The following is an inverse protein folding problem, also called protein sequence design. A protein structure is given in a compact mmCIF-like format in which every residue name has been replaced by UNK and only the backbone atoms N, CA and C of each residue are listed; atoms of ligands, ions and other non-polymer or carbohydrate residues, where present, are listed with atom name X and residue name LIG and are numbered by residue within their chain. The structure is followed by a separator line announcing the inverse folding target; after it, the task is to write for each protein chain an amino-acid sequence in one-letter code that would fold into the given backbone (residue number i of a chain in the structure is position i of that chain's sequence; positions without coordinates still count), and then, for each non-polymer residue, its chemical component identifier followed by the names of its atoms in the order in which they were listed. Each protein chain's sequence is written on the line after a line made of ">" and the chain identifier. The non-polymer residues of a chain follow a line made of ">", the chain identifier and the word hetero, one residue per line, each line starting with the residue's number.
data_IF_661811465471
#
_entry.id   IF_661811465471
#
_cell.length_a   1.000
_cell.length_b   1.000
_cell.length_c   1.000
_cell.angle_alpha   90.00
_cell.angle_beta   90.00
_cell.angle_gamma   90.00
#
_symmetry.space_group_name_H-M   'P 1'
#
loop_
_entity.id
_entity.type
_entity.pdbx_description
1 polymer ?
#
# COMPACT_ATOMS: atom_id res chain seq x y z
N UNK A 1 -19.21 -11.81 21.61
CA UNK A 1 -18.47 -10.86 20.89
C UNK A 1 -19.27 -10.91 20.11
N UNK A 2 -18.22 -9.56 19.10
CA UNK A 2 -18.71 -9.24 18.15
C UNK A 2 -18.80 -10.32 17.13
N UNK A 3 -18.29 -11.44 16.88
CA UNK A 3 -18.05 -12.64 16.08
C UNK A 3 -18.92 -13.53 15.90
N UNK A 4 -19.82 -13.10 17.24
CA UNK A 4 -20.96 -13.80 17.62
C UNK A 4 -22.42 -13.08 17.12
N UNK A 5 -22.03 -11.90 17.20
CA UNK A 5 -23.57 -10.91 16.52
C UNK A 5 -22.91 -10.87 15.06
N UNK A 6 -21.92 -11.30 14.65
CA UNK A 6 -21.31 -11.18 13.33
C UNK A 6 -22.67 -12.36 12.77
N UNK A 7 -22.53 -13.47 13.09
CA UNK A 7 -23.36 -14.75 13.27
C UNK A 7 -24.54 -14.80 12.72
N UNK A 8 -25.46 -14.39 13.78
CA UNK A 8 -26.85 -13.43 14.36
C UNK A 8 -26.84 -13.10 12.95
N UNK A 9 -26.44 -11.67 12.83
CA UNK A 9 -26.46 -10.64 11.30
C UNK A 9 -26.58 -11.43 9.95
N UNK A 10 -25.85 -12.66 9.95
CA UNK A 10 -25.70 -13.74 9.07
C UNK A 10 -27.06 -14.68 8.81
N UNK A 11 -27.26 -15.19 9.78
CA UNK A 11 -28.54 -15.83 9.97
C UNK A 11 -29.73 -15.42 9.68
N UNK A 12 -30.17 -14.46 10.09
CA UNK A 12 -30.84 -13.66 9.92
C UNK A 12 -31.23 -13.18 8.60
N UNK A 13 -29.84 -12.25 7.39
CA UNK A 13 -29.89 -12.16 6.09
C UNK A 13 -30.06 -13.65 5.45
N UNK A 14 -29.75 -14.92 5.73
CA UNK A 14 -29.95 -15.91 5.01
C UNK A 14 -31.42 -16.80 5.41
N UNK A 15 -31.98 -16.67 6.27
CA UNK A 15 -33.06 -17.10 6.98
C UNK A 15 -34.44 -16.31 7.24
N UNK A 16 -34.34 -14.90 7.58
CA UNK A 16 -35.71 -14.34 7.68
C UNK A 16 -36.12 -14.06 6.59
N UNK A 17 -37.84 -14.12 7.29
CA UNK A 17 -38.60 -13.18 5.60
C UNK A 17 -38.89 -12.04 6.09
N UNK A 18 -38.50 -11.51 6.93
CA UNK A 18 -38.49 -9.93 7.08
C UNK A 18 -37.84 -8.88 6.60
N UNK A 19 -38.13 -8.01 6.09
CA UNK A 19 -37.81 -6.89 4.82
C UNK A 19 -36.32 -6.23 5.74
N UNK A 20 -36.48 -6.28 6.68
CA UNK A 20 -35.05 -6.13 7.64
C UNK A 20 -34.90 -7.07 8.62
N UNK A 21 -33.56 -6.44 9.62
CA UNK A 21 -32.80 -7.26 10.20
C UNK A 21 -32.36 -5.97 11.60
N UNK A 22 -32.65 -5.68 12.62
CA UNK A 22 -32.23 -4.49 13.55
C UNK A 22 -31.05 -5.28 14.50
N UNK A 23 -30.02 -5.02 13.98
CA UNK A 23 -28.90 -5.33 14.99
C UNK A 23 -28.11 -4.91 15.94
N UNK A 24 -28.91 -4.83 16.92
CA UNK A 24 -29.12 -4.13 18.21
C UNK A 24 -27.53 -4.68 19.01
N UNK A 25 -27.54 -5.95 18.98
CA UNK A 25 -26.49 -6.15 19.86
C UNK A 25 -25.11 -6.35 19.31
N UNK A 26 -25.26 -6.43 17.65
CA UNK A 26 -24.24 -5.85 17.04
C UNK A 26 -23.17 -4.55 17.41
N UNK A 27 -23.82 -3.94 17.14
CA UNK A 27 -23.33 -2.04 17.33
C UNK A 27 -23.47 -2.01 18.88
N UNK A 28 -23.67 -2.75 19.69
CA UNK A 28 -23.21 -2.16 21.37
C UNK A 28 -22.17 -3.37 21.67
N UNK A 29 -21.70 -4.03 20.62
CA UNK A 29 -20.65 -4.80 21.07
C UNK A 29 -19.59 -4.76 19.96
N UNK A 30 -19.41 -3.82 19.21
CA UNK A 30 -18.84 -3.41 18.29
C UNK A 30 -17.66 -2.34 18.46
N UNK A 31 -16.99 -2.33 18.65
CA UNK A 31 -15.55 -1.53 19.25
C UNK A 31 -15.07 -0.57 18.39
N UNK A 32 -14.97 0.69 17.50
CA UNK A 32 -14.20 1.12 17.37
C UNK A 32 -13.03 2.13 18.14
N UNK A 33 -11.89 1.31 17.70
CA UNK A 33 -10.56 1.83 18.54
C UNK A 33 -10.41 1.65 20.28
N UNK A 34 -11.37 0.58 20.54
CA UNK A 34 -11.63 -0.16 21.72
C UNK A 34 -12.71 0.90 22.44
N UNK A 35 -13.25 1.87 21.75
CA UNK A 35 -14.52 2.64 21.98
C UNK A 35 -15.84 2.12 21.58
N UNK A 36 -17.04 2.14 22.47
CA UNK A 36 -18.27 2.20 21.62
C UNK A 36 -18.59 3.37 20.57
N UNK A 37 -19.51 2.77 19.77
CA UNK A 37 -20.06 3.42 18.98
C UNK A 37 -20.87 3.90 18.97
N UNK A 38 -20.90 5.61 18.78
CA UNK A 38 -21.84 6.35 18.23
C UNK A 38 -22.70 6.51 17.06
N UNK A 39 -23.66 5.87 17.21
CA UNK A 39 -24.72 5.55 16.33
C UNK A 39 -25.11 6.60 15.45
N UNK A 40 -25.30 7.80 15.76
CA UNK A 40 -25.58 9.40 15.25
C UNK A 40 -24.29 9.49 14.69
N UNK A 41 -23.24 9.14 14.35
CA UNK A 41 -22.32 9.85 14.13
C UNK A 41 -21.83 9.04 13.07
N UNK A 42 -21.33 9.62 11.79
CA UNK A 42 -21.44 9.13 10.33
C UNK A 42 -19.98 8.53 10.68
N UNK A 43 -19.27 7.44 10.26
CA UNK A 43 -18.19 6.74 10.26
C UNK A 43 -17.43 6.15 8.68
N UNK A 44 -16.32 6.44 8.52
CA UNK A 44 -15.54 5.76 7.35
C UNK A 44 -15.98 4.47 7.59
N UNK A 45 -16.49 4.16 5.98
CA UNK A 45 -16.69 2.72 6.10
C UNK A 45 -15.59 1.39 5.95
N UNK A 46 -14.62 2.21 5.35
CA UNK A 46 -13.32 1.29 5.23
C UNK A 46 -12.92 1.38 6.40
N UNK A 47 -12.78 2.27 7.38
CA UNK A 47 -12.47 1.97 8.98
C UNK A 47 -12.94 1.02 9.56
N UNK A 48 -14.13 1.37 9.35
CA UNK A 48 -15.64 0.27 10.03
C UNK A 48 -15.14 -1.20 9.03
N UNK A 49 -15.09 -1.43 8.41
CA UNK A 49 -14.41 -3.05 7.26
C UNK A 49 -13.29 -3.52 8.53
N UNK A 50 -11.93 -1.99 8.19
CA UNK A 50 -10.93 -2.97 8.96
C UNK A 50 -10.84 -3.02 10.27
N UNK A 51 -11.65 -2.78 11.33
CA UNK A 51 -12.01 -3.21 12.33
C UNK A 51 -13.15 -4.05 12.82
N UNK A 52 -13.78 -4.56 11.86
CA UNK A 52 -14.74 -5.31 11.67
C UNK A 52 -14.01 -6.76 11.35
N UNK A 53 -13.15 -7.06 10.10
CA UNK A 53 -12.37 -7.90 9.99
C UNK A 53 -10.94 -8.11 11.23
N UNK A 54 -10.26 -7.34 12.05
CA UNK A 54 -9.55 -7.71 12.76
C UNK A 54 -10.31 -8.02 14.18
N UNK A 55 -11.54 -7.29 14.66
CA UNK A 55 -11.60 -7.98 15.78
C UNK A 55 -12.34 -9.44 15.42
N UNK A 56 -12.67 -10.00 14.62
CA UNK A 56 -13.46 -10.98 14.61
C UNK A 56 -11.82 -12.59 13.95
N UNK A 57 -11.10 -11.76 13.93
CA UNK A 57 -9.84 -12.83 13.05
C UNK A 57 -9.33 -12.65 14.74
N UNK A 58 -8.73 -11.67 15.80
CA UNK A 58 -8.38 -11.32 16.82
C UNK A 58 -8.96 -12.57 17.96
N UNK A 59 -10.35 -12.23 17.63
CA UNK A 59 -11.61 -13.26 18.60
C UNK A 59 -11.16 -14.58 18.36
N UNK A 60 -11.13 -15.27 17.02
CA UNK A 60 -10.43 -16.49 16.89
C UNK A 60 -9.31 -16.63 17.20
N UNK A 61 -8.44 -15.86 16.55
CA UNK A 61 -7.47 -16.07 17.19
C UNK A 61 -6.83 -16.37 18.76
N UNK A 62 -7.74 -15.66 19.43
CA UNK A 62 -7.45 -15.51 20.87
C UNK A 62 -7.76 -17.41 21.95
N UNK A 63 -8.82 -17.85 20.73
CA UNK A 63 -9.42 -18.91 20.89
C UNK A 63 -8.78 -20.19 20.10
N UNK A 64 -8.00 -20.05 19.77
CA UNK A 64 -7.26 -21.05 19.01
C UNK A 64 -7.67 -21.36 17.74
N UNK A 65 -8.62 -20.67 17.23
CA UNK A 65 -9.23 -20.64 15.99
C UNK A 65 -8.44 -20.01 14.55
N UNK A 66 -8.73 -20.58 13.97
CA UNK A 66 -8.15 -20.27 12.38
C UNK A 66 -8.93 -18.96 12.07
N UNK A 67 -8.11 -18.17 11.38
CA UNK A 67 -8.75 -16.55 11.03
C UNK A 67 -9.34 -16.95 9.49
N UNK A 68 -10.50 -16.76 9.86
CA UNK A 68 -11.18 -16.56 8.88
C UNK A 68 -11.17 -15.87 7.67
N UNK A 69 -10.75 -14.09 7.63
CA UNK A 69 -10.87 -13.19 6.85
C UNK A 69 -9.40 -13.47 6.61
N UNK A 70 -8.65 -13.41 7.26
CA UNK A 70 -7.24 -13.45 6.90
C UNK A 70 -6.87 -14.24 5.52
N UNK A 71 -7.11 -15.70 5.81
CA UNK A 71 -7.52 -17.38 5.12
C UNK A 71 -7.87 -16.59 3.73
N UNK A 72 -8.43 -15.87 3.49
CA UNK A 72 -9.47 -15.36 2.50
C UNK A 72 -9.19 -13.89 1.47
N UNK A 73 -8.77 -13.51 2.25
CA UNK A 73 -8.68 -11.78 2.26
C UNK A 73 -7.40 -11.20 2.67
N UNK A 74 -6.45 -12.10 2.97
CA UNK A 74 -5.10 -11.95 3.28
C UNK A 74 -4.21 -11.76 2.29
N UNK A 75 -3.13 -10.75 1.86
CA UNK A 75 -2.48 -10.88 0.52
C UNK A 75 -1.03 -10.96 1.28
N UNK A 76 0.34 -10.79 0.19
CA UNK A 76 1.36 -10.55 0.87
C UNK A 76 2.26 -9.45 -0.48
N UNK A 77 2.39 -7.99 0.38
CA UNK A 77 3.26 -7.37 -0.49
C UNK A 77 4.82 -7.61 -0.30
N UNK A 78 5.49 -7.28 -1.59
CA UNK A 78 6.87 -7.47 -1.33
C UNK A 78 7.35 -6.04 -1.62
N UNK A 79 7.93 -5.35 -0.59
CA UNK A 79 8.27 -4.05 -0.63
C UNK A 79 9.87 -4.28 -0.92
N UNK A 80 9.69 -3.64 -1.93
CA UNK A 80 11.27 -3.70 -2.37
C UNK A 80 12.09 -2.18 -2.44
N UNK A 81 13.09 -2.66 -1.80
CA UNK A 81 14.70 -1.31 -2.02
C UNK A 81 15.25 -1.31 -3.07
N UNK A 82 15.39 -0.71 -4.31
CA UNK A 82 16.24 -0.57 -5.38
C UNK A 82 17.31 -0.15 -5.28
N UNK A 83 18.57 0.34 -4.58
CA UNK A 83 19.55 0.89 -4.82
C UNK A 83 19.74 1.41 -6.14
N UNK A 84 20.21 2.48 -6.90
CA UNK A 84 20.52 3.14 -8.04
C UNK A 84 21.78 2.81 -8.14
N UNK A 85 22.60 3.68 -7.20
CA UNK A 85 24.01 3.56 -7.19
C UNK A 85 25.27 2.46 -6.75
N UNK A 86 24.61 1.30 -6.43
CA UNK A 86 25.01 -0.16 -5.93
C UNK A 86 23.99 -0.83 -6.41
N UNK A 87 24.74 -2.27 -6.84
CA UNK A 87 23.91 -3.51 -7.14
C UNK A 87 22.82 -3.86 -5.55
N UNK A 88 23.26 -3.66 -4.39
CA UNK A 88 22.08 -4.12 -3.69
C UNK A 88 21.00 -3.91 -3.89
N UNK A 89 19.93 -4.53 -3.24
CA UNK A 89 18.66 -4.77 -3.24
C UNK A 89 17.93 -5.53 -1.94
N UNK A 90 16.91 -4.60 -1.38
CA UNK A 90 16.80 -5.40 0.25
C UNK A 90 15.01 -5.27 -0.51
N UNK A 91 14.13 -6.30 0.15
CA UNK A 91 13.22 -7.03 0.66
C UNK A 91 12.62 -7.14 1.40
N UNK A 92 11.31 -6.27 2.31
CA UNK A 92 10.16 -6.90 3.14
C UNK A 92 8.92 -7.14 2.76
N UNK A 93 8.90 -8.37 3.43
CA UNK A 93 7.23 -9.09 3.01
C UNK A 93 6.48 -8.43 4.51
N UNK A 94 5.08 -7.83 3.54
CA UNK A 94 4.28 -7.20 4.98
C UNK A 94 2.65 -7.78 4.16
N UNK A 95 1.79 -8.66 5.63
CA UNK A 95 0.87 -9.05 4.94
C UNK A 95 -0.37 -7.69 4.50
N UNK A 96 -1.26 -8.09 3.25
CA UNK A 96 -2.49 -7.07 3.54
C UNK A 96 -4.03 -7.37 3.48
N UNK A 97 -4.79 -6.73 3.98
CA UNK A 97 -6.27 -6.92 3.56
C UNK A 97 -6.66 -6.43 2.78
N UNK A 98 -6.31 -5.00 2.31
CA UNK A 98 -6.55 -4.11 1.08
C UNK A 98 -5.66 -3.86 0.91
N UNK A 99 -6.29 -3.00 -0.86
CA UNK A 99 -4.84 -2.17 -1.78
C UNK A 99 -6.09 -1.05 -1.41
N UNK A 100 -4.70 -0.17 -0.80
CA UNK A 100 -4.93 1.42 -0.83
C UNK A 100 -4.67 2.77 -1.81
N UNK A 101 -5.22 2.64 -2.92
CA UNK A 101 -5.04 2.84 -4.10
C UNK A 101 -5.36 4.53 -4.31
N UNK A 102 -4.52 5.65 -4.63
CA UNK A 102 -4.74 6.73 -4.72
C UNK A 102 -5.18 7.18 -6.67
N UNK A 103 -6.14 8.28 -6.24
CA UNK A 103 -7.73 8.58 -7.05
C UNK A 103 -7.12 9.55 -7.90
N UNK A 104 -6.06 10.27 -7.09
CA UNK A 104 -5.73 12.21 -7.53
C UNK A 104 -5.42 12.15 -8.50
N UNK A 105 -5.58 12.76 -9.44
CA UNK A 105 -4.89 13.01 -10.78
C UNK A 105 -4.66 11.55 -11.70
N UNK A 106 -5.16 10.14 -11.62
CA UNK A 106 -5.38 8.94 -11.74
C UNK A 106 -7.11 8.86 -12.71
N UNK A 107 -6.74 8.24 -13.79
CA UNK A 107 -8.04 8.28 -14.71
C UNK A 107 -8.74 6.44 -14.41
N UNK A 108 -7.97 5.76 -13.99
CA UNK A 108 -8.47 3.77 -13.87
C UNK A 108 -7.68 3.25 -13.00
N UNK A 109 -8.13 2.13 -12.49
CA UNK A 109 -7.64 1.10 -11.51
C UNK A 109 -6.23 0.46 -11.99
N UNK A 110 -6.58 0.37 -13.35
CA UNK A 110 -4.98 0.02 -14.28
C UNK A 110 -3.98 0.75 -13.78
N UNK A 111 -3.90 2.37 -13.89
CA UNK A 111 -3.09 3.55 -13.71
C UNK A 111 -2.71 3.44 -12.25
N UNK A 112 -3.84 3.32 -10.77
CA UNK A 112 -3.14 3.57 -10.15
C UNK A 112 -2.45 2.24 -9.88
N UNK A 113 -2.61 0.75 -9.89
CA UNK A 113 -1.81 -0.18 -9.66
C UNK A 113 -0.31 0.16 -10.48
N UNK A 114 -0.15 0.70 -11.63
CA UNK A 114 0.98 1.03 -12.18
C UNK A 114 2.17 1.97 -10.94
N UNK A 115 0.83 2.79 -10.82
CA UNK A 115 1.75 4.02 -9.62
C UNK A 115 2.13 3.27 -8.41
N UNK A 116 1.67 2.27 -7.90
CA UNK A 116 2.04 1.29 -6.64
C UNK A 116 3.30 0.57 -6.84
N UNK A 117 3.36 0.02 -8.24
CA UNK A 117 4.71 -0.55 -8.46
C UNK A 117 5.75 -0.54 -9.33
N UNK A 118 5.49 0.92 -9.81
CA UNK A 118 6.39 1.92 -10.19
C UNK A 118 7.41 2.33 -9.09
N UNK A 119 6.60 3.06 -8.20
CA UNK A 119 7.19 3.18 -6.71
C UNK A 119 7.83 4.68 -6.58
N UNK A 120 8.72 5.39 -5.63
CA UNK A 120 9.41 6.16 -5.42
C UNK A 120 10.45 6.31 -5.13
N UNK A 121 10.93 7.60 -6.10
CA UNK A 121 12.74 7.78 -5.94
C UNK A 121 12.90 8.71 -4.40
N UNK A 122 13.85 7.66 -3.86
CA UNK A 122 14.66 8.68 -2.83
C UNK A 122 16.32 8.96 -3.42
N UNK A 123 15.62 10.30 -3.42
CA UNK A 123 17.30 11.06 -3.58
C UNK A 123 17.30 12.62 -2.71
N UNK A 124 18.52 13.26 -3.03
CA UNK A 124 18.87 14.40 -2.03
C UNK A 124 18.81 14.11 -0.33
N UNK A 125 18.17 15.13 0.08
CA UNK A 125 18.22 14.67 1.96
C UNK A 125 17.43 13.40 1.77
N UNK A 126 16.29 12.94 1.21
CA UNK A 126 15.61 11.60 1.32
C UNK A 126 16.52 10.72 0.76
N UNK A 127 17.60 10.36 0.17
CA UNK A 127 18.10 9.77 -0.05
C UNK A 127 18.49 8.44 0.81
N UNK A 128 18.44 7.50 -0.06
CA UNK A 128 18.17 6.30 1.20
C UNK A 128 19.71 5.68 1.54
N UNK A 129 20.10 5.30 2.91
CA UNK A 129 21.11 4.54 3.54
C UNK A 129 21.53 3.44 3.29
N UNK A 130 22.02 3.12 2.17
CA UNK A 130 22.51 1.33 2.19
C UNK A 130 23.29 1.23 3.06
N UNK A 131 22.90 -0.14 3.98
CA UNK A 131 23.29 -0.59 5.27
C UNK A 131 25.31 -1.16 4.68
N UNK A 132 25.43 -2.11 3.41
CA UNK A 132 26.12 -2.52 3.23
C UNK A 132 27.04 -2.27 2.40
N UNK A 133 26.87 -0.73 1.86
CA UNK A 133 27.59 0.39 1.45
C UNK A 133 28.31 1.11 2.31
N UNK A 134 27.26 1.51 3.68
CA UNK A 134 27.51 2.29 4.25
C UNK A 134 27.40 3.66 3.62
N UNK A 135 26.46 4.15 2.63
CA UNK A 135 26.64 5.42 2.39
C UNK A 135 25.27 5.59 1.94
N UNK A 136 24.63 7.16 1.72
CA UNK A 136 23.67 7.46 1.15
C UNK A 136 23.79 7.56 -0.31
N UNK A 137 22.61 7.49 -1.17
CA UNK A 137 22.50 7.10 -2.34
C UNK A 137 21.18 7.54 -2.80
N UNK A 138 21.00 7.10 -4.59
CA UNK A 138 19.45 7.21 -5.01
C UNK A 138 18.97 5.71 -4.14
N UNK A 139 17.48 5.41 -4.48
CA UNK A 139 17.19 4.25 -4.13
C UNK A 139 15.54 4.51 -4.97
N UNK A 140 14.50 3.13 -5.51
CA UNK A 140 13.62 3.10 -6.15
C UNK A 140 13.03 2.34 -4.59
N UNK A 141 11.85 3.13 -3.97
CA UNK A 141 11.22 2.28 -3.19
C UNK A 141 10.19 1.92 -3.83
N UNK A 142 9.42 0.24 -4.04
CA UNK A 142 8.11 0.22 -4.55
C UNK A 142 7.44 -0.93 -4.13
N UNK A 143 6.52 -1.08 -3.87
CA UNK A 143 5.37 -2.32 -3.66
C UNK A 143 4.94 -3.00 -4.51
N UNK A 144 5.13 -3.79 -4.47
CA UNK A 144 4.41 -5.20 -5.32
C UNK A 144 3.59 -6.08 -4.82
N UNK A 145 3.05 -7.01 -5.60
CA UNK A 145 1.98 -8.26 -4.73
C UNK A 145 3.06 -9.33 -5.09
N UNK A 146 3.14 -10.07 -3.91
CA UNK A 146 3.94 -11.26 -3.96
C UNK A 146 3.23 -12.22 -3.92
N UNK A 147 2.16 -12.43 -3.08
CA UNK A 147 0.95 -14.02 -2.84
C UNK A 147 -0.39 -12.82 -2.92
N UNK A 148 -1.13 -12.61 -4.04
CA UNK A 148 -2.13 -12.00 -4.35
C UNK A 148 -3.57 -12.98 -2.98
N UNK A 149 -4.68 -12.44 -2.81
CA UNK A 149 -5.79 -13.02 -1.75
C UNK A 149 -6.64 -13.86 -2.75
N UNK A 150 -7.12 -14.56 -2.11
CA UNK A 150 -8.65 -15.27 -3.10
C UNK A 150 -9.37 -13.84 -2.80
N UNK A 151 -9.91 -13.37 -2.51
CA UNK A 151 -10.98 -12.06 -2.60
C UNK A 151 -9.90 -11.35 -2.01
N UNK A 152 -9.92 -9.90 -2.86
CA UNK A 152 -9.04 -9.07 -2.89
C UNK A 152 -10.27 -7.64 -2.98
N UNK A 153 -9.95 -6.74 -2.11
CA UNK A 153 -10.64 -5.49 -1.23
C UNK A 153 -9.46 -4.47 -1.77
N UNK A 154 -10.28 -3.60 -2.47
CA UNK A 154 -9.62 -2.20 -3.25
C UNK A 154 -10.40 -0.68 -2.36
N UNK A 155 -9.25 -0.52 -1.59
CA UNK A 155 -10.00 0.94 -1.15
C UNK A 155 -9.17 2.17 -2.38
N UNK A 156 -10.64 3.08 -2.64
CA UNK A 156 -10.02 4.29 -3.61
C UNK A 156 -10.26 5.28 -2.41
N UNK A 157 -9.09 5.95 -2.37
CA UNK A 157 -8.46 7.13 -1.78
C UNK A 157 -9.53 8.46 -2.10
N UNK A 158 -10.44 8.28 -2.19
CA UNK A 158 -11.13 9.76 -2.89
C UNK A 158 -11.38 10.41 -1.79
N UNK A 159 -10.80 10.15 -0.35
CA UNK A 159 -10.75 11.33 0.23
C UNK A 159 -9.64 11.82 0.69
N UNK A 160 -8.95 13.12 0.77
CA UNK A 160 -7.99 13.67 1.32
C UNK A 160 -8.10 15.00 1.96
N UNK A 161 -6.84 16.02 2.06
CA UNK A 161 -6.53 17.09 3.08
C UNK A 161 -5.84 18.33 1.74
N UNK A 162 -6.70 18.92 1.57
CA UNK A 162 -6.36 20.39 0.67
C UNK A 162 -5.42 21.17 1.85
N UNK A 163 -4.31 20.90 1.91
CA UNK A 163 -3.69 22.15 2.79
C UNK A 163 -3.82 23.56 2.39
N UNK A 164 -3.56 23.86 1.55
CA UNK A 164 -3.65 25.40 0.79
C UNK A 164 -4.98 25.81 1.80
N UNK A 165 -6.24 25.02 1.37
CA UNK A 165 -7.43 25.54 1.70
C UNK A 165 -8.06 25.12 3.21
N UNK A 166 -7.04 24.39 4.29
CA UNK A 166 -6.65 24.02 5.65
C UNK A 166 -8.46 22.70 5.64
N UNK A 167 -8.55 21.64 4.43
CA UNK A 167 -10.22 21.83 5.05
C UNK A 167 -9.44 19.92 4.20
N UNK A 168 -10.84 19.16 4.59
CA UNK A 168 -11.00 17.66 3.29
C UNK A 168 -11.27 18.03 2.21
N UNK A 169 -10.81 17.12 1.46
CA UNK A 169 -11.73 16.90 0.00
C UNK A 169 -11.73 15.89 -0.72
N UNK A 170 -13.25 15.81 -1.40
CA UNK A 170 -13.49 14.70 -1.87
C UNK A 170 -13.19 14.91 -3.56
N UNK A 171 -12.50 13.68 -4.00
CA UNK A 171 -12.04 13.46 -5.59
C UNK A 171 -13.12 13.06 -5.83
N UNK A 172 -14.28 13.66 -6.41
CA UNK A 172 -15.01 13.32 -7.42
C UNK A 172 -15.23 12.91 -8.89
N UNK A 173 -13.63 12.62 -9.28
CA UNK A 173 -13.39 12.22 -10.34
C UNK A 173 -13.65 10.80 -11.00
N UNK A 174 -13.71 11.02 -12.11
CA UNK A 174 -13.89 9.52 -13.15
C UNK A 174 -13.21 8.65 -13.21
N UNK A 175 -13.23 7.65 -12.70
CA UNK A 175 -12.34 6.32 -12.75
C UNK A 175 -12.68 5.40 -12.87
N UNK A 176 -12.41 4.90 -13.55
CA UNK A 176 -12.59 3.48 -14.29
C UNK A 176 -11.85 2.27 -13.77
N UNK A 177 -12.65 1.12 -13.61
CA UNK A 177 -12.22 -0.07 -13.03
C UNK A 177 -12.78 -1.00 -13.73
N UNK A 178 -11.64 -2.25 -14.35
CA UNK A 178 -12.79 -3.08 -15.56
C UNK A 178 -13.47 -4.58 -14.71
N UNK A 179 -14.05 -5.50 -15.06
CA UNK A 179 -15.15 -6.00 -14.67
C UNK A 179 -13.70 -7.20 -14.66
N UNK A 180 -12.79 -7.75 -15.42
CA UNK A 180 -11.86 -8.51 -14.98
C UNK A 180 -10.47 -7.63 -15.20
N UNK A 181 -10.15 -7.88 -13.50
CA UNK A 181 -8.60 -7.66 -13.39
C UNK A 181 -7.67 -8.63 -13.28
N UNK A 182 -6.15 -8.87 -14.22
CA UNK A 182 -5.17 -9.02 -14.50
C UNK A 182 -4.30 -8.39 -13.58
N UNK A 183 -3.55 -9.48 -12.42
CA UNK A 183 -3.22 -9.14 -11.34
C UNK A 183 -1.21 -9.14 -11.89
N UNK A 184 -0.97 -10.34 -13.03
CA UNK A 184 0.02 -10.21 -13.33
C UNK A 184 1.23 -9.31 -13.13
N UNK A 185 0.96 -8.11 -13.79
CA UNK A 185 1.88 -7.23 -14.17
C UNK A 185 2.28 -6.44 -12.71
N UNK A 186 1.48 -6.60 -11.88
CA UNK A 186 1.70 -6.14 -10.43
C UNK A 186 2.32 -6.95 -9.48
N UNK A 187 2.59 -8.16 -10.14
CA UNK A 187 3.37 -9.66 -9.19
C UNK A 187 4.94 -8.72 -9.28
N UNK A 188 5.50 -9.48 -7.97
CA UNK A 188 7.30 -9.73 -7.54
C UNK A 188 7.54 -10.48 -8.69
N UNK A 189 7.33 -11.77 -9.02
CA UNK A 189 8.17 -12.12 -9.97
C UNK A 189 7.69 -12.16 -11.42
N UNK A 190 6.65 -11.11 -11.92
CA UNK A 190 6.63 -10.61 -13.13
C UNK A 190 7.31 -9.36 -13.44
N UNK A 191 7.80 -8.85 -12.43
CA UNK A 191 8.79 -7.44 -12.09
C UNK A 191 9.93 -7.77 -12.19
N UNK A 192 10.25 -8.98 -12.20
CA UNK A 192 11.58 -9.52 -11.63
C UNK A 192 11.55 -9.87 -13.15
N UNK A 193 10.97 -10.59 -13.82
CA UNK A 193 11.12 -11.06 -15.73
C UNK A 193 11.30 -10.48 -16.01
N UNK A 194 10.50 -9.47 -16.23
CA UNK A 194 10.98 -8.19 -17.10
C UNK A 194 12.07 -7.19 -17.01
N UNK A 195 12.62 -7.12 -15.42
CA UNK A 195 13.94 -6.34 -15.44
C UNK A 195 14.93 -7.23 -15.78
N UNK A 196 14.79 -8.34 -15.57
CA UNK A 196 15.95 -9.65 -16.23
C UNK A 196 15.98 -9.84 -17.73
N UNK A 197 14.84 -9.50 -18.53
CA UNK A 197 15.23 -9.38 -20.09
C UNK A 197 15.40 -7.91 -20.35
N UNK A 198 15.08 -7.01 -19.91
CA UNK A 198 15.51 -5.52 -20.24
C UNK A 198 16.85 -5.36 -19.67
N UNK A 199 17.67 -5.82 -19.23
CA UNK A 199 19.03 -6.18 -18.85
C UNK A 199 20.10 -7.07 -19.74
N UNK A 200 19.42 -8.28 -20.37
CA UNK A 200 19.34 -9.08 -21.48
C UNK A 200 19.56 -8.51 -22.47
N UNK A 201 18.42 -7.86 -22.98
CA UNK A 201 18.33 -7.11 -24.17
C UNK A 201 19.35 -5.67 -24.48
N UNK A 202 19.42 -4.83 -23.22
CA UNK A 202 20.73 -4.19 -23.53
C UNK A 202 22.22 -4.83 -23.93
N UNK A 203 22.38 -5.71 -23.23
CA UNK A 203 24.10 -6.42 -23.30
C UNK A 203 24.10 -7.11 -24.63
N UNK A 204 22.94 -7.23 -25.20
CA UNK A 204 22.82 -7.94 -26.52
C UNK A 204 23.08 -6.96 -27.51
N UNK A 205 22.52 -5.70 -27.38
CA UNK A 205 22.43 -4.28 -28.14
C UNK A 205 23.98 -3.64 -28.41
N UNK A 206 24.69 -4.02 -26.74
CA UNK A 206 25.90 -3.20 -26.60
C UNK A 206 26.99 -4.53 -27.26
N UNK A 207 26.68 -5.57 -27.22
CA UNK A 207 27.24 -6.57 -27.55
C UNK A 207 27.20 -6.90 -29.31
N UNK A 208 26.56 -6.16 -30.09
CA UNK A 208 26.36 -6.07 -31.60
C UNK A 208 27.04 -4.71 -31.91
N UNK A 209 27.22 -4.10 -30.66
CA UNK A 209 28.00 -2.62 -31.82
C UNK A 209 29.43 -2.50 -31.31
N UNK A 210 30.10 -3.71 -31.28
CA UNK A 210 31.40 -3.42 -31.25
C UNK A 210 32.02 -4.64 -32.14
N UNK A 211 31.33 -4.55 -33.78
CA UNK A 211 32.62 -4.97 -34.66
C UNK A 211 32.63 -3.78 -35.67
N UNK A 212 34.58 -3.44 -35.66
CA UNK A 212 35.34 -2.39 -35.90
C UNK A 212 35.48 -2.72 -37.51
N UNK A 213 35.20 -1.81 -39.04
CA UNK A 213 35.45 -1.88 -40.09
C UNK A 213 37.08 -1.57 -40.37
N UNK A 214 37.20 -2.58 -41.41
CA UNK A 214 38.33 -2.41 -42.37
C UNK A 214 38.44 -3.37 -43.60
N UNK A 215 39.44 -3.14 -44.38
CA UNK A 215 38.64 -2.34 -45.55
C UNK A 215 38.79 -2.70 -46.96
N UNK A 216 38.35 -1.84 -48.07
CA UNK A 216 37.94 -2.34 -49.12
C UNK A 216 38.89 -3.29 -50.44
N UNK A 217 38.24 -3.93 -51.15
CA UNK A 217 38.49 -4.66 -52.47
C UNK A 217 37.78 -4.26 -53.40
N UNK A 218 37.83 -3.96 -54.38
CA UNK A 218 37.45 -3.89 -56.01
C UNK A 218 36.75 -4.65 -56.63
N UNK A 219 35.35 -4.40 -57.41
CA UNK A 219 34.68 -4.48 -58.59
C UNK A 219 34.74 -6.19 -59.13
N UNK A 220 33.08 -6.25 -59.55
CA UNK A 220 32.98 -6.50 -60.82
C UNK A 220 31.59 -7.66 -60.78
N UNK A 221 30.60 -7.02 -62.10
CA UNK A 221 29.61 -7.15 -62.18
C UNK A 221 28.76 -8.57 -62.84
N UNK A 222 27.67 -8.71 -62.60
CA UNK A 222 26.24 -8.79 -63.21
C UNK A 222 25.35 -9.58 -62.67
N UNK A 223 24.14 -9.82 -63.16
CA UNK A 223 22.88 -9.44 -63.14
C UNK A 223 21.98 -10.75 -62.57
N UNK A 224 20.90 -10.18 -62.09
CA UNK A 224 19.28 -10.70 -62.21
C UNK A 224 19.52 -12.22 -61.38
N UNK A 225 17.82 -11.52 -60.48
CA UNK A 225 17.18 -12.50 -59.66
C UNK A 225 16.08 -11.83 -59.15
N UNK A 226 14.87 -12.41 -59.26
CA UNK A 226 13.95 -12.09 -58.44
C UNK A 226 13.60 -12.95 -57.38
N UNK A 227 13.11 -12.27 -56.29
CA UNK A 227 11.99 -12.69 -55.03
C UNK A 227 12.28 -14.24 -53.95
N UNK A 228 12.76 -14.48 -52.85
CA UNK A 228 11.68 -14.47 -51.97
C UNK A 228 11.71 -14.32 -50.67
N UNK A 229 11.17 -13.81 -49.69
CA UNK A 229 10.92 -13.84 -48.64
C UNK A 229 10.52 -14.79 -48.06
N UNK A 230 10.91 -15.56 -46.86
CA UNK A 230 10.37 -17.04 -45.81
C UNK A 230 10.64 -16.58 -44.93
N UNK A 231 9.92 -16.19 -43.70
CA UNK A 231 10.15 -16.08 -42.57
C UNK A 231 10.24 -17.34 -41.33
N UNK A 232 11.68 -17.27 -41.07
CA UNK A 232 11.92 -18.04 -40.25
C UNK A 232 11.62 -17.53 -38.52
N UNK A 233 10.50 -18.72 -38.13
CA UNK A 233 10.08 -18.92 -36.90
C UNK A 233 10.46 -19.41 -36.11
N UNK A 234 11.38 -18.57 -34.96
CA UNK A 234 12.07 -18.99 -33.79
C UNK A 234 11.05 -18.84 -32.82
N UNK A 235 10.68 -20.05 -32.90
CA UNK A 235 10.05 -20.25 -31.10
C UNK A 235 10.29 -19.69 -30.22
N UNK A 236 9.17 -18.98 -29.57
CA UNK A 236 9.15 -18.39 -28.54
C UNK A 236 8.72 -19.44 -27.39
N UNK A 237 9.18 -19.65 -26.07
CA UNK A 237 9.06 -20.71 -25.45
C UNK A 237 7.23 -20.61 -24.57
N UNK A 238 6.32 -21.35 -24.88
CA UNK A 238 4.89 -20.66 -24.30
C UNK A 238 4.77 -21.09 -22.69
N UNK A 239 5.45 -20.39 -21.76
CA UNK A 239 5.46 -20.01 -20.77
C UNK A 239 4.03 -19.53 -20.29
N UNK A 240 3.53 -20.62 -20.13
CA UNK A 240 1.24 -19.87 -20.04
C UNK A 240 1.97 -19.00 -18.56
N UNK A 241 1.36 -17.91 -18.78
CA UNK A 241 1.39 -16.88 -17.76
C UNK A 241 0.20 -17.45 -16.16
N UNK A 242 0.40 -17.68 -15.29
CA UNK A 242 -0.26 -17.96 -14.53
C UNK A 242 -1.22 -16.33 -14.48
N UNK A 243 -2.29 -17.05 -15.11
CA UNK A 243 -3.40 -16.07 -15.24
C UNK A 243 -4.46 -15.71 -13.62
N UNK A 244 -3.64 -14.92 -13.03
CA UNK A 244 -4.47 -14.57 -11.97
C UNK A 244 -5.22 -13.36 -12.44
N UNK A 245 -6.92 -14.26 -12.72
CA UNK A 245 -7.81 -13.13 -13.54
C UNK A 245 -8.17 -12.80 -12.24
N UNK A 246 -8.39 -11.84 -11.03
CA UNK A 246 -9.95 -11.45 -10.78
C UNK A 246 -11.12 -11.20 -11.20
N UNK A 247 -12.37 -11.73 -11.01
CA UNK A 247 -13.67 -11.23 -11.09
C UNK A 247 -14.23 -10.38 -10.00
N UNK A 248 -14.39 -9.31 -10.66
CA UNK A 248 -15.39 -8.14 -10.00
C UNK A 248 -16.78 -8.70 -9.59
N UNK A 249 -17.27 -9.26 -7.99
CA UNK A 249 -17.98 -9.97 -7.64
C UNK A 249 -18.73 -8.52 -7.34
N UNK A 250 -18.42 -7.66 -6.44
CA UNK A 250 -19.48 -6.32 -6.46
C UNK A 250 -18.61 -5.15 -6.23
N UNK A 251 -19.19 -4.25 -6.75
CA UNK A 251 -18.37 -2.88 -5.81
C UNK A 251 -19.36 -1.81 -4.88
N UNK A 252 -18.75 -1.92 -3.85
CA UNK A 252 -19.86 -1.25 -2.70
C UNK A 252 -19.19 0.48 -2.43
N UNK A 253 -20.27 1.09 -3.35
CA UNK A 253 -19.73 2.63 -3.18
C UNK A 253 -20.02 3.16 -2.15
N UNK A 254 -19.29 3.47 -0.81
CA UNK A 254 -19.87 4.26 0.30
C UNK A 254 -19.05 5.41 0.19
N UNK A 255 -19.99 6.35 0.23
CA UNK A 255 -19.73 7.93 0.77
C UNK A 255 -19.60 7.88 1.95
N UNK A 256 -18.89 8.44 2.19
CA UNK A 256 -17.86 8.80 3.23
C UNK A 256 -18.12 10.61 2.95
N UNK A 257 -19.67 10.81 4.04
CA UNK A 257 -20.09 12.34 4.13
C UNK A 257 -18.79 12.72 5.59
N UNK A 258 -17.85 13.63 5.36
CA UNK A 258 -17.29 13.96 6.44
C UNK A 258 -17.93 15.54 6.70
N UNK A 259 -17.78 16.15 8.03
CA UNK A 259 -18.21 16.87 8.73
C UNK A 259 -17.53 18.24 8.32
N UNK A 260 -18.30 19.21 7.41
CA UNK A 260 -17.59 20.70 7.60
C UNK A 260 -17.84 21.40 9.13
N UNK A 261 -17.16 21.51 9.98
CA UNK A 261 -17.69 22.74 10.73
C UNK A 261 -17.24 24.02 10.41
N UNK A 262 -17.89 24.99 10.14
CA UNK A 262 -18.00 26.01 10.06
C UNK A 262 -17.59 26.86 11.09
N UNK A 263 -16.36 27.21 10.99
CA UNK A 263 -16.39 28.73 11.91
C UNK A 263 -15.93 30.14 11.10
N UNK A 264 -17.02 30.97 10.73
CA UNK A 264 -16.87 32.04 10.48
C UNK A 264 -15.45 32.88 10.51
N UNK A 265 -14.90 33.68 9.80
CA UNK A 265 -13.99 34.41 9.52
C UNK A 265 -13.95 35.92 9.74
N UNK A 266 -13.32 36.59 11.11
CA UNK A 266 -13.06 37.65 10.99
C UNK A 266 -11.68 37.95 10.11
N UNK A 267 -11.86 39.50 9.30
CA UNK A 267 -11.28 39.99 8.49
C UNK A 267 -10.15 41.34 8.64
N UNK A 268 -8.60 40.82 8.30
CA UNK A 268 -8.06 41.84 7.68
C UNK A 268 -6.79 41.23 7.39
N UNK A 269 -6.19 41.26 6.16
CA UNK A 269 -5.85 42.41 4.87
C UNK A 269 -4.29 42.19 4.60
N UNK A 270 -3.89 42.69 3.29
CA UNK A 270 -2.65 43.24 2.10
C UNK A 270 -1.83 42.08 2.50
N UNK A 271 -0.76 41.31 1.70
CA UNK A 271 -0.60 42.22 0.06
C UNK A 271 0.37 41.18 -0.22
N UNK A 272 0.37 41.49 -1.45
CA UNK A 272 1.93 41.37 -2.01
C UNK A 272 2.62 39.83 -2.78
N UNK A 273 3.52 39.59 -3.82
CA UNK A 273 3.40 38.83 -4.97
C UNK A 273 5.10 38.26 -5.05
N UNK A 274 4.92 37.11 -6.00
CA UNK A 274 5.96 36.11 -6.57
C UNK A 274 5.81 35.55 -5.57
N UNK A 275 5.97 34.04 -6.63
CA UNK A 275 7.04 33.35 -7.79
C UNK A 275 7.48 32.61 -7.72
N UNK A 276 7.20 31.16 -7.84
CA UNK A 276 8.19 29.64 -8.08
C UNK A 276 8.29 29.16 -7.06
N UNK A 277 8.21 27.60 -6.82
CA UNK A 277 8.78 26.44 -7.72
C UNK A 277 7.69 25.61 -6.97
N UNK A 278 6.94 24.67 -7.72
CA UNK A 278 6.20 23.43 -7.28
C UNK A 278 7.03 22.57 -6.74
N UNK A 279 7.41 22.14 -5.75
CA UNK A 279 7.77 20.82 -5.18
C UNK A 279 7.10 19.62 -4.71
N UNK A 280 6.38 19.19 -5.00
CA UNK A 280 5.01 18.68 -4.46
C UNK A 280 5.61 16.98 -4.34
N UNK A 281 6.70 16.86 -3.45
CA UNK A 281 6.81 15.52 -2.63
C UNK A 281 6.17 15.27 -1.95
N UNK A 282 4.81 15.12 -1.54
CA UNK A 282 3.61 14.31 -0.74
C UNK A 282 4.66 13.15 -0.13
N UNK A 283 4.64 13.29 1.06
CA UNK A 283 5.44 11.64 1.88
C UNK A 283 4.22 11.11 1.56
N UNK A 284 4.32 9.58 1.18
CA UNK A 284 3.45 8.63 2.00
C UNK A 284 3.52 8.15 3.46
N UNK A 285 2.89 8.35 4.16
CA UNK A 285 2.81 8.37 5.60
C UNK A 285 3.80 7.00 6.26
N UNK A 286 4.69 7.27 7.49
CA UNK A 286 5.41 6.44 7.74
C UNK A 286 4.69 5.69 8.45
N UNK A 287 5.42 4.24 8.63
CA UNK A 287 4.64 2.92 8.63
C UNK A 287 4.80 2.80 10.44
N UNK A 288 4.44 1.35 10.85
CA UNK A 288 4.60 0.69 11.80
C UNK A 288 6.04 1.12 12.29
N UNK A 289 5.91 0.69 13.80
CA UNK A 289 7.14 -0.15 15.13
C UNK A 289 8.03 1.69 15.37
N UNK A 290 8.28 1.50 16.43
CA UNK A 290 9.06 2.32 17.24
C UNK A 290 9.75 1.33 17.62
N UNK A 291 11.16 1.38 17.38
CA UNK A 291 12.65 0.90 18.12
C UNK A 291 13.17 1.74 18.92
N UNK A 292 12.94 1.60 19.96
CA UNK A 292 13.25 2.74 21.11
C UNK A 292 15.22 1.91 21.66
N UNK A 293 15.88 2.35 21.02
CA UNK A 293 17.28 2.48 21.66
C UNK A 293 18.09 3.04 22.97
N UNK A 294 17.87 3.52 23.81
CA UNK A 294 18.58 3.30 24.71
C UNK A 294 20.02 3.46 24.88
N UNK A 295 20.75 5.05 24.94
CA UNK A 295 21.45 4.95 24.85
C UNK A 295 21.59 7.00 25.87
N UNK A 296 22.16 6.20 27.27
CA UNK A 296 22.25 7.19 28.23
C UNK A 296 23.70 7.19 28.66
N UNK A 297 24.32 8.40 28.21
CA UNK A 297 25.87 8.57 29.14
C UNK A 297 25.73 10.24 29.81
N UNK A 298 26.00 10.36 31.39
CA UNK A 298 25.76 11.44 31.49
C UNK A 298 26.08 11.98 33.08
N UNK A 299 26.82 11.71 33.73
CA UNK A 299 27.20 11.21 35.04
C UNK A 299 26.53 12.73 35.81
N UNK A 300 26.37 12.29 37.36
CA UNK A 300 25.87 13.55 38.64
C UNK A 300 26.97 14.68 38.72
N UNK A 301 26.56 15.59 39.50
CA UNK A 301 26.71 15.79 41.52
C UNK A 301 25.86 15.62 42.16
N UNK A 302 26.55 15.31 43.32
CA UNK A 302 26.28 14.62 44.30
C UNK A 302 25.50 16.37 45.28
N UNK A 303 24.76 15.60 46.38
CA UNK A 303 25.07 15.82 47.99
C UNK A 303 23.44 16.41 48.52
N UNK A 304 22.66 15.98 49.94
CA UNK A 304 22.66 15.54 50.86
C UNK A 304 21.78 14.84 51.61
N UNK A 305 21.90 14.31 52.81
CA UNK A 305 20.96 14.41 53.90
C UNK A 305 19.42 14.06 54.13
N UNK A 306 18.72 13.33 54.56
CA UNK A 306 18.74 13.23 56.26
C UNK A 306 17.70 12.27 56.19
N UNK A 307 17.32 11.07 56.42
CA UNK A 307 16.71 10.07 57.77
C UNK A 307 15.04 10.46 57.90
N UNK A 308 14.98 9.23 58.31
CA UNK A 308 13.47 8.68 59.26
C UNK A 308 12.22 8.45 58.60
N UNK A 309 11.94 7.24 59.07
CA UNK A 309 11.56 6.28 59.88
C UNK A 309 10.34 5.94 59.71
N UNK A 310 9.84 4.47 59.96
CA UNK A 310 9.00 3.57 60.81
C UNK A 310 7.36 4.30 60.28
N UNK A 311 6.69 2.78 60.55
CA UNK A 311 5.79 2.56 60.70
C UNK A 311 4.51 2.01 60.42
N UNK A 312 3.99 0.81 60.78
CA UNK A 312 2.74 0.07 60.79
C UNK A 312 1.64 0.25 60.01
N UNK A 313 1.19 -0.71 59.28
CA UNK A 313 0.36 -2.05 59.68
C UNK A 313 -0.90 -1.70 60.07
N UNK A 314 -2.05 -2.68 59.69
CA UNK A 314 -3.40 -2.99 59.80
C UNK A 314 -4.37 -2.79 58.38
N UNK A 315 -4.54 -3.54 57.66
CA UNK A 315 -5.23 -4.96 58.05
C UNK A 315 -6.69 -4.61 58.22
N UNK A 316 -7.74 -5.56 57.53
CA UNK A 316 -9.27 -6.00 57.99
C UNK A 316 -10.19 -4.72 57.26
N UNK A 317 -11.47 -4.67 56.42
CA UNK A 317 -12.29 -6.29 55.87
C UNK A 317 -13.56 -5.36 55.72
N UNK A 318 -14.07 -6.30 54.58
CA UNK A 318 -15.81 -5.87 54.75
C UNK A 318 -16.22 -4.63 53.91
N UNK A 319 -16.87 -4.54 52.98
CA UNK A 319 -17.99 -5.37 52.67
C UNK A 319 -18.15 -5.35 50.78
#
# INVERSE_FOLDING_TARGET
>A
SVFYQLQTVFGHLLESELQYHEPRKFWENFRMDGNPVNIREQQDAFEFYTKLVEQIDDYLKSRNLDRVFAKRFEGVFSIQRLCQDCPHRFEREEAFLSLNLTVKKLGSLHSSLNQLVKGELLEGDNAFYCEICRLKGSAIVRTCIKVPPQVLVIQLKRFGYDFDKSRSVKYDDHFKFPWSLDLAPFTADYLAEVEGSTVKKKNKFENESFSTPSPLKQQSDISTGLVDISSDSGNIPDVIPKVISVSVSEVIAVDAANKSRETSPSVTSQDSRVGLVDEDTEMLSPGAAAVRACHQMGTPPSSTEKTNDDKTALVSHLA
#
